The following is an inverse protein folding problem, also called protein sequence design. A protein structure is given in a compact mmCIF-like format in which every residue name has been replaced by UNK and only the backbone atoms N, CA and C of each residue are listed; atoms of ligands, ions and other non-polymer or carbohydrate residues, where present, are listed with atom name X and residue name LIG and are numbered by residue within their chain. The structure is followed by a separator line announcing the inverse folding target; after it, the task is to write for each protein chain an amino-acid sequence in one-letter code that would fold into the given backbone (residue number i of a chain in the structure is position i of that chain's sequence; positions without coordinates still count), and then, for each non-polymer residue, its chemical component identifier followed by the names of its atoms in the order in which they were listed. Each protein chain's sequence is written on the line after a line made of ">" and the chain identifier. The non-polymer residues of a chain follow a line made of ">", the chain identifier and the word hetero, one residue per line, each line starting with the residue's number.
data_IF_556117900319
#
_entry.id   IF_556117900319
#
_cell.length_a   1.000
_cell.length_b   1.000
_cell.length_c   1.000
_cell.angle_alpha   90.00
_cell.angle_beta   90.00
_cell.angle_gamma   90.00
#
_symmetry.space_group_name_H-M   'P 1'
#
loop_
_entity.id
_entity.type
_entity.pdbx_description
1 polymer ?
#
# COMPACT_ATOMS: atom_id res chain seq x y z
N UNK A 1 5.50 8.05 1.26
CA UNK A 1 3.83 7.99 1.62
C UNK A 1 3.39 9.24 0.95
N UNK A 2 3.17 10.38 0.42
CA UNK A 2 2.71 11.16 -0.66
C UNK A 2 2.98 10.54 -1.97
N UNK A 3 4.56 10.33 -1.95
CA UNK A 3 4.57 10.00 -3.49
C UNK A 3 3.70 9.00 -4.05
N UNK A 4 3.76 7.64 -2.90
CA UNK A 4 3.27 6.94 -3.89
C UNK A 4 1.59 7.13 -4.29
N UNK A 5 1.04 8.10 -3.47
CA UNK A 5 -0.22 8.34 -3.80
C UNK A 5 -0.44 9.50 -4.91
N UNK A 6 0.52 9.87 -5.11
CA UNK A 6 0.83 11.13 -6.59
C UNK A 6 0.82 10.10 -7.60
N UNK A 7 1.32 9.58 -7.48
CA UNK A 7 2.15 8.29 -8.65
C UNK A 7 0.96 6.81 -8.82
N UNK A 8 -0.18 6.57 -8.13
CA UNK A 8 -1.33 5.72 -8.77
C UNK A 8 -1.52 4.90 -7.69
N UNK A 9 -0.71 5.21 -6.44
CA UNK A 9 -1.51 4.53 -5.17
C UNK A 9 -2.85 4.92 -4.85
N UNK A 10 -3.86 4.37 -3.93
CA UNK A 10 -5.48 4.72 -3.59
C UNK A 10 -4.99 4.37 -2.27
N UNK A 11 -4.43 6.40 -1.47
CA UNK A 11 -4.58 6.46 -0.12
C UNK A 11 -5.33 6.84 0.26
N UNK A 12 -6.71 6.59 -0.06
CA UNK A 12 -8.61 6.87 0.63
C UNK A 12 -8.22 6.16 1.70
N UNK A 13 -8.04 4.71 1.55
CA UNK A 13 -8.25 3.64 2.84
C UNK A 13 -7.56 4.00 4.08
N UNK A 14 -6.27 4.73 4.24
CA UNK A 14 -5.47 5.06 5.39
C UNK A 14 -5.54 6.74 5.59
N UNK A 15 -6.26 7.26 5.18
CA UNK A 15 -7.24 8.84 5.97
C UNK A 15 -7.63 8.71 7.01
N UNK A 16 -7.70 9.26 7.68
CA UNK A 16 -8.67 9.24 8.94
C UNK A 16 -9.87 9.29 8.92
N UNK A 17 -10.65 8.62 10.23
CA UNK A 17 -11.86 7.70 9.97
C UNK A 17 -11.93 6.59 8.35
N UNK A 18 -10.96 6.22 8.05
CA UNK A 18 -10.95 5.22 6.99
C UNK A 18 -10.75 3.43 7.55
N UNK A 19 -11.07 2.35 6.60
CA UNK A 19 -10.53 1.18 7.12
C UNK A 19 -9.26 1.17 7.38
N UNK A 20 -8.19 1.25 6.79
CA UNK A 20 -6.83 1.08 6.16
C UNK A 20 -6.40 1.78 7.74
N UNK A 21 -6.86 3.29 8.24
CA UNK A 21 -6.02 4.27 9.39
C UNK A 21 -5.61 3.50 10.09
N UNK A 22 -5.92 2.22 11.18
CA UNK A 22 -5.20 2.12 12.12
C UNK A 22 -4.78 0.31 11.76
N UNK A 23 -3.66 0.03 12.17
CA UNK A 23 -2.80 1.44 13.46
C UNK A 23 -2.13 2.34 12.59
N UNK A 24 -2.15 3.34 13.57
CA UNK A 24 -2.03 4.95 12.43
C UNK A 24 -0.39 4.45 12.97
N UNK A 25 0.23 4.28 12.26
CA UNK A 25 1.64 4.02 12.39
C UNK A 25 2.27 4.93 10.76
N UNK A 26 3.26 5.36 10.37
CA UNK A 26 4.01 5.74 9.46
C UNK A 26 4.30 3.88 8.63
N UNK A 27 4.81 3.32 8.94
CA UNK A 27 4.68 1.68 8.60
C UNK A 27 3.85 1.26 7.70
N UNK A 28 2.60 1.28 8.63
CA UNK A 28 1.40 0.37 8.09
C UNK A 28 0.96 1.47 7.09
N UNK A 29 0.45 2.20 7.15
CA UNK A 29 0.45 3.61 6.15
C UNK A 29 1.20 3.27 4.95
N UNK A 30 2.33 3.29 4.79
CA UNK A 30 3.25 3.10 3.94
C UNK A 30 3.47 1.54 2.75
N UNK A 31 2.61 0.50 4.01
CA UNK A 31 2.83 -0.66 3.18
C UNK A 31 1.61 -1.12 2.60
N UNK A 32 0.48 -0.21 3.09
CA UNK A 32 -0.90 -0.13 2.47
C UNK A 32 -0.59 0.95 0.84
N UNK A 33 -0.40 2.16 0.98
CA UNK A 33 0.48 2.67 -0.04
C UNK A 33 1.36 1.94 -1.34
N UNK A 34 1.98 1.64 -0.93
CA UNK A 34 3.05 0.80 -1.66
C UNK A 34 2.34 -0.58 -2.20
N UNK A 35 1.92 -1.60 -1.65
CA UNK A 35 0.88 -2.08 -2.38
C UNK A 35 -0.09 -1.87 -3.08
N UNK A 36 -0.54 -0.88 -2.64
CA UNK A 36 -1.77 -0.49 -3.91
C UNK A 36 -0.47 0.37 -4.90
N UNK A 37 0.07 1.27 -4.61
CA UNK A 37 0.86 1.58 -6.16
C UNK A 37 1.57 0.49 -6.73
N UNK A 38 2.03 -0.30 -6.44
CA UNK A 38 2.58 -1.36 -6.64
C UNK A 38 1.33 -2.86 -7.66
N UNK A 39 1.11 -3.10 -6.99
CA UNK A 39 -0.41 -3.68 -7.74
C UNK A 39 -1.51 -2.92 -9.13
N UNK A 40 -1.24 -1.64 -8.81
CA UNK A 40 -1.69 -1.05 -10.31
C UNK A 40 -0.86 -0.76 -11.23
N UNK A 41 0.59 -0.93 -11.35
CA UNK A 41 1.25 -0.36 -11.87
C UNK A 41 2.32 -1.67 -12.20
N UNK A 42 2.49 -2.99 -11.68
CA UNK A 42 3.43 -4.07 -11.88
C UNK A 42 3.23 -4.62 -13.40
N UNK A 43 1.72 -4.37 -13.85
CA UNK A 43 1.86 -4.46 -15.58
C UNK A 43 2.42 -3.72 -16.40
N UNK A 44 2.78 -2.36 -15.88
CA UNK A 44 3.33 -1.08 -16.60
C UNK A 44 5.07 -1.10 -16.30
N UNK A 45 5.36 -2.26 -15.50
CA UNK A 45 6.51 -2.39 -14.95
C UNK A 45 7.34 -1.60 -13.82
N UNK A 46 6.41 -1.15 -13.24
CA UNK A 46 6.54 -0.47 -11.86
C UNK A 46 7.73 -1.78 -10.51
N UNK A 47 8.66 -1.67 -9.88
CA UNK A 47 9.58 -2.24 -9.06
C UNK A 47 8.59 -1.91 -7.69
N UNK A 48 8.56 -2.92 -6.63
CA UNK A 48 8.18 -2.23 -5.62
C UNK A 48 9.57 -2.14 -4.54
N UNK A 49 10.53 -1.50 -5.67
CA UNK A 49 11.63 -0.96 -4.56
C UNK A 49 11.32 0.64 -4.42
N UNK A 50 11.06 0.52 -3.16
CA UNK A 50 10.87 2.09 -2.59
C UNK A 50 12.13 2.95 -1.75
N UNK A 51 13.37 1.91 -2.31
CA UNK A 51 14.67 2.65 -1.93
C UNK A 51 14.97 1.53 -0.51
N UNK A 52 14.95 0.84 -0.95
CA UNK A 52 14.68 -0.52 0.01
C UNK A 52 13.78 -0.35 1.69
N UNK A 53 13.20 0.77 1.50
CA UNK A 53 11.68 0.83 2.25
C UNK A 53 10.50 -0.42 1.94
N UNK A 54 10.68 -1.24 1.22
CA UNK A 54 9.90 -1.89 1.04
C UNK A 54 10.14 -3.57 0.52
N UNK A 55 9.27 -4.29 0.80
CA UNK A 55 9.76 -5.95 0.61
C UNK A 55 8.29 -6.38 0.44
N UNK A 56 8.42 -7.48 -1.17
CA UNK A 56 7.00 -8.20 -1.48
C UNK A 56 7.03 -9.45 -0.11
N UNK A 57 5.99 -9.58 -0.19
CA UNK A 57 5.24 -10.82 0.86
C UNK A 57 4.47 -11.48 0.20
N UNK A 58 4.52 -12.66 0.35
CA UNK A 58 3.36 -13.92 -0.27
C UNK A 58 2.43 -13.90 1.01
N UNK A 59 2.36 -13.22 2.49
CA UNK A 59 1.78 -13.52 3.28
C UNK A 59 0.77 -12.01 3.17
N UNK A 60 -0.32 -12.12 3.08
CA UNK A 60 -1.61 -11.05 3.06
C UNK A 60 -1.19 -10.39 4.64
N UNK A 61 -1.02 -9.17 4.32
CA UNK A 61 -1.09 -8.39 5.91
C UNK A 61 -2.42 -7.76 6.02
N UNK A 62 -3.35 -8.33 5.35
CA UNK A 62 -4.89 -7.58 5.84
C UNK A 62 -5.61 -7.86 6.79
N UNK A 63 -5.80 -7.24 7.58
CA UNK A 63 -6.49 -7.60 8.71
C UNK A 63 -7.85 -6.37 9.30
N UNK A 64 -8.77 -7.13 9.93
CA UNK A 64 -9.95 -6.83 10.09
C UNK A 64 -10.38 -6.37 8.77
N UNK A 65 -11.04 -4.90 8.56
CA UNK A 65 -11.78 -4.15 7.34
C UNK A 65 -10.58 -3.84 6.36
N UNK A 66 -9.23 -3.75 6.88
CA UNK A 66 -8.58 -3.16 6.10
C UNK A 66 -7.93 -4.25 5.11
N UNK A 67 -7.80 -3.88 3.87
CA UNK A 67 -7.79 -5.11 2.94
C UNK A 67 -6.68 -4.53 2.07
N UNK A 68 -5.28 -5.19 1.81
CA UNK A 68 -4.28 -5.13 1.24
C UNK A 68 -5.14 -5.36 -0.77
N UNK A 69 -4.81 -4.67 -1.73
CA UNK A 69 -5.52 -4.71 -2.40
C UNK A 69 -4.18 -6.14 -3.39
N UNK A 70 -4.70 -7.20 -4.04
CA UNK A 70 -3.97 -8.14 -4.68
C UNK A 70 -4.84 -8.28 -6.59
N UNK A 71 -4.36 -7.06 -7.43
CA UNK A 71 -4.90 -7.84 -8.58
C UNK A 71 -3.65 -9.01 -9.34
N UNK A 72 -4.59 -9.72 -9.74
CA UNK A 72 -3.70 -11.02 -10.39
C UNK A 72 -2.91 -10.38 -11.57
#
# INVERSE_FOLDING_TARGET
>A
MRWACTNGADCCAIQEYQTCFFPNTTKDHASYAFNSYYQNLKHNGASCYFTAAAILTELDPSHDSCKFEYIP
#
